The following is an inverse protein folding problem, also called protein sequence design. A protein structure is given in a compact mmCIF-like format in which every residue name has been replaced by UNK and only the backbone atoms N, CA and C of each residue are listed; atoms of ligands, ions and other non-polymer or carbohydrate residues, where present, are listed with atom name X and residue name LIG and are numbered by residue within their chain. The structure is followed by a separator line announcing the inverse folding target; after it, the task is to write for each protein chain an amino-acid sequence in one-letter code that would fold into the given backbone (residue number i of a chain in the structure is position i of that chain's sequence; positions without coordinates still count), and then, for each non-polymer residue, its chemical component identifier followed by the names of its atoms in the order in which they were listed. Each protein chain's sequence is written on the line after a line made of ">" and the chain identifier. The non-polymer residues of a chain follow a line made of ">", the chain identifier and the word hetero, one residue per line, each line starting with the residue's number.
data_IF_340236320507
#
_entry.id   IF_340236320507
#
_cell.length_a   1.000
_cell.length_b   1.000
_cell.length_c   1.000
_cell.angle_alpha   90.00
_cell.angle_beta   90.00
_cell.angle_gamma   90.00
#
_symmetry.space_group_name_H-M   'P 1'
#
loop_
_entity.id
_entity.type
_entity.pdbx_description
1 polymer ?
#
# COMPACT_ATOMS: atom_id res chain seq x y z
N UNK A 1 -4.11 -12.73 13.40
CA UNK A 1 -3.97 -12.24 11.68
C UNK A 1 -2.56 -11.24 11.52
N UNK A 2 -2.09 -11.73 10.72
CA UNK A 2 -0.45 -10.86 10.12
C UNK A 2 -0.98 -10.82 8.97
N UNK A 3 -1.05 -9.08 8.72
CA UNK A 3 -0.95 -8.46 7.43
C UNK A 3 -0.39 -7.39 7.07
N UNK A 4 0.56 -7.56 5.70
CA UNK A 4 1.19 -6.58 5.39
C UNK A 4 0.75 -5.49 4.29
N UNK A 5 1.08 -4.44 4.07
CA UNK A 5 0.85 -2.72 3.41
C UNK A 5 1.89 -2.58 3.00
N UNK A 6 1.79 -2.50 1.17
CA UNK A 6 2.56 -1.70 0.85
C UNK A 6 1.89 -0.58 -0.49
N UNK A 7 2.44 0.35 -0.66
CA UNK A 7 1.79 1.21 -2.08
C UNK A 7 2.74 2.01 -2.50
N UNK A 8 2.67 2.63 -3.32
CA UNK A 8 3.25 3.67 -3.87
C UNK A 8 5.29 3.21 -4.28
N UNK A 9 5.06 1.65 -4.71
CA UNK A 9 6.44 1.46 -5.37
C UNK A 9 7.20 2.35 -6.45
N UNK A 10 6.44 2.96 -7.51
CA UNK A 10 6.72 3.55 -8.89
C UNK A 10 7.92 2.59 -9.41
N UNK A 11 7.61 1.74 -9.13
CA UNK A 11 9.22 0.85 -9.68
C UNK A 11 10.66 0.45 -9.02
N UNK A 12 10.37 0.52 -7.97
CA UNK A 12 11.34 1.01 -6.92
C UNK A 12 11.94 -0.67 -6.13
N UNK A 13 12.56 -1.72 -6.89
CA UNK A 13 12.64 -2.94 -6.78
C UNK A 13 13.44 -3.34 -5.18
N UNK A 14 14.08 -2.09 -4.90
CA UNK A 14 14.98 -2.60 -3.85
C UNK A 14 13.71 -2.26 -2.53
N UNK A 15 12.92 -0.73 -2.81
CA UNK A 15 11.86 -0.59 -1.37
C UNK A 15 11.18 -1.60 -1.38
N UNK A 16 10.59 -2.71 -2.75
CA UNK A 16 9.38 -3.75 -2.18
C UNK A 16 10.56 -4.50 -1.74
N UNK A 17 11.79 -5.23 -2.02
CA UNK A 17 12.11 -6.29 -1.36
C UNK A 17 12.73 -5.93 0.72
N UNK A 18 13.25 -4.69 0.56
CA UNK A 18 13.11 -4.43 2.25
C UNK A 18 11.54 -4.44 2.68
N UNK A 19 10.75 -4.21 1.99
CA UNK A 19 9.41 -3.93 2.56
C UNK A 19 9.04 -5.54 2.93
N UNK A 20 9.05 -6.40 1.90
CA UNK A 20 8.89 -7.87 2.35
C UNK A 20 9.94 -8.73 3.03
N UNK A 21 10.94 -8.07 3.41
CA UNK A 21 11.87 -8.55 4.71
C UNK A 21 11.01 -8.58 5.86
N UNK A 22 10.54 -7.03 5.90
CA UNK A 22 10.18 -6.40 6.95
C UNK A 22 8.71 -7.15 7.52
N UNK A 23 7.81 -7.49 6.48
CA UNK A 23 6.61 -8.24 6.62
C UNK A 23 6.85 -10.06 6.06
N UNK A 24 7.92 -9.93 6.48
CA UNK A 24 7.98 -11.29 6.24
C UNK A 24 7.00 -12.61 7.29
N UNK A 25 6.53 -13.19 6.96
CA UNK A 25 5.66 -14.49 7.59
C UNK A 25 4.12 -13.40 7.49
N UNK A 26 3.61 -12.29 6.78
CA UNK A 26 2.28 -11.81 6.58
C UNK A 26 1.90 -13.10 5.80
N UNK A 27 0.45 -13.04 6.40
CA UNK A 27 -0.45 -14.12 5.40
C UNK A 27 -1.13 -13.32 4.50
N UNK A 28 -0.70 -12.18 4.26
CA UNK A 28 -1.83 -11.45 3.07
C UNK A 28 -1.12 -9.98 2.73
N UNK A 29 -0.94 -9.56 1.78
CA UNK A 29 -0.46 -8.14 1.37
C UNK A 29 -1.46 -7.19 0.93
N UNK A 30 -2.10 -6.38 1.06
CA UNK A 30 -2.54 -5.42 0.61
C UNK A 30 -2.05 -4.08 -0.38
N UNK A 31 -2.04 -4.40 -1.59
CA UNK A 31 -1.08 -3.06 -1.99
C UNK A 31 -2.23 -1.99 -2.94
N UNK A 32 -2.22 -0.65 -2.55
CA UNK A 32 -3.10 0.43 -2.94
C UNK A 32 -2.66 0.97 -4.22
N UNK A 33 -1.58 0.14 -4.82
CA UNK A 33 -1.71 0.87 -6.45
C UNK A 33 -0.47 1.27 -6.48
N UNK A 34 -0.12 2.08 -7.64
CA UNK A 34 1.07 2.71 -8.47
C UNK A 34 2.05 1.67 -7.96
N UNK A 35 2.17 0.60 -9.20
CA UNK A 35 3.36 -0.38 -8.98
C UNK A 35 4.30 0.03 -9.58
N UNK A 36 4.10 0.18 -11.20
CA UNK A 36 5.46 -0.04 -12.00
C UNK A 36 5.91 1.17 -12.65
N UNK A 37 5.32 2.71 -12.57
CA UNK A 37 5.52 3.33 -13.27
C UNK A 37 6.14 4.85 -12.33
N UNK A 38 7.16 5.57 -12.48
CA UNK A 38 7.46 6.43 -11.11
C UNK A 38 6.63 7.46 -11.58
N UNK A 39 5.56 7.86 -12.57
CA UNK A 39 5.17 8.88 -13.08
C UNK A 39 6.26 10.53 -13.59
N UNK A 40 5.40 11.09 -14.18
CA UNK A 40 6.41 11.89 -14.86
C UNK A 40 6.68 13.45 -13.79
N UNK A 41 6.33 13.26 -12.43
CA UNK A 41 6.59 14.07 -11.47
C UNK A 41 7.88 13.85 -10.26
N UNK A 42 8.43 12.35 -10.48
CA UNK A 42 9.70 12.09 -9.45
C UNK A 42 10.63 11.86 -10.71
N UNK A 43 11.71 11.98 -10.95
CA UNK A 43 13.07 11.80 -11.09
C UNK A 43 13.14 9.84 -10.33
N UNK A 44 13.45 9.25 -11.45
CA UNK A 44 13.54 7.57 -11.52
C UNK A 44 14.27 7.01 -10.13
N UNK A 45 14.16 6.34 -9.11
CA UNK A 45 15.28 5.90 -7.79
C UNK A 45 16.28 5.37 -8.57
N UNK A 46 17.57 5.12 -8.41
CA UNK A 46 19.27 4.10 -8.40
C UNK A 46 18.20 2.65 -9.04
N UNK A 47 16.79 1.90 -8.08
CA UNK A 47 16.54 0.79 -7.91
C UNK A 47 15.22 0.53 -8.98
N UNK A 48 15.24 1.52 -9.40
CA UNK A 48 14.21 2.04 -10.68
C UNK A 48 14.08 0.65 -11.69
N UNK A 49 13.67 -0.71 -11.79
CA UNK A 49 13.59 -1.82 -12.29
C UNK A 49 12.05 -2.48 -12.51
N UNK A 50 10.93 -1.57 -12.94
CA UNK A 50 9.58 -2.44 -13.38
C UNK A 50 9.30 -3.62 -13.57
N UNK A 51 10.45 -3.93 -14.44
CA UNK A 51 10.48 -5.45 -15.26
C UNK A 51 10.87 -6.17 -13.71
N UNK A 52 11.67 -6.38 -13.15
CA UNK A 52 11.90 -7.04 -12.40
C UNK A 52 11.25 -7.07 -11.23
N UNK A 53 10.89 -5.49 -10.72
CA UNK A 53 9.92 -5.38 -9.62
C UNK A 53 8.18 -6.80 -9.97
N UNK A 54 8.00 -6.40 -11.39
CA UNK A 54 6.74 -7.27 -11.71
C UNK A 54 7.00 -8.62 -11.50
N UNK A 55 8.66 -9.27 -11.66
CA UNK A 55 8.78 -10.58 -11.68
C UNK A 55 9.29 -10.88 -9.80
N UNK A 56 9.23 -10.07 -9.11
CA UNK A 56 9.34 -10.14 -7.57
C UNK A 56 8.03 -9.92 -7.16
N UNK A 57 6.82 -8.90 -7.75
CA UNK A 57 5.87 -9.14 -7.15
C UNK A 57 4.98 -10.77 -7.56
N UNK A 58 5.20 -11.39 -8.74
CA UNK A 58 4.83 -12.30 -9.37
C UNK A 58 4.96 -13.85 -8.00
N UNK A 59 6.44 -13.77 -7.57
CA UNK A 59 7.19 -14.43 -6.83
C UNK A 59 7.57 -14.27 -5.63
N UNK A 60 6.85 -13.34 -4.90
CA UNK A 60 6.41 -13.28 -3.60
C UNK A 60 6.09 -13.95 -2.99
N UNK A 61 5.53 -15.18 -3.62
CA UNK A 61 4.97 -16.28 -2.08
C UNK A 61 4.03 -16.12 -1.04
N UNK A 62 3.45 -14.44 -1.15
CA UNK A 62 2.11 -14.30 -0.46
C UNK A 62 1.20 -14.09 -1.14
N UNK A 63 -0.23 -14.28 -0.98
CA UNK A 63 -1.27 -13.50 -1.46
C UNK A 63 -1.23 -12.16 -1.83
N UNK A 64 -1.76 -11.58 -3.05
CA UNK A 64 -1.93 -10.00 -2.81
C UNK A 64 -2.96 -9.22 -3.11
N UNK A 65 -3.15 -8.73 -2.55
CA UNK A 65 -4.96 -8.01 -3.14
C UNK A 65 -4.40 -6.52 -3.14
N UNK A 66 -4.66 -6.52 -4.89
CA UNK A 66 -4.27 -5.17 -5.42
C UNK A 66 -5.20 -4.24 -5.66
N UNK A 67 -5.11 -3.07 -5.59
CA UNK A 67 -6.00 -1.97 -5.90
C UNK A 67 -5.66 -0.86 -7.15
N UNK A 68 -5.45 -0.55 -8.12
CA UNK A 68 -5.33 -0.11 -9.30
C UNK A 68 -5.31 1.25 -8.53
N UNK A 69 -3.98 2.02 -8.97
CA UNK A 69 -3.52 3.23 -9.30
C UNK A 69 -3.33 4.33 -10.08
N UNK A 70 -3.25 5.19 -10.10
CA UNK A 70 -3.30 6.33 -10.90
C UNK A 70 -2.03 6.34 -11.96
N UNK A 71 -1.24 5.64 -11.44
CA UNK A 71 0.19 5.13 -12.35
C UNK A 71 0.47 3.59 -12.97
N UNK A 72 -0.59 3.07 -12.36
CA UNK A 72 -0.45 1.77 -12.77
C UNK A 72 -1.58 1.68 -14.30
N UNK A 73 -1.26 1.23 -16.06
CA UNK A 73 -1.69 1.29 -16.65
C UNK A 73 -2.59 -0.42 -17.29
N UNK A 74 -2.88 -0.49 -17.88
CA UNK A 74 -3.72 -1.84 -18.40
C UNK A 74 -2.53 -2.93 -18.84
N UNK A 75 -1.11 -1.90 -18.97
CA UNK A 75 0.02 -3.31 -20.04
C UNK A 75 0.51 -3.55 -18.45
N UNK A 76 0.60 -3.09 -17.52
CA UNK A 76 1.32 -3.50 -15.98
C UNK A 76 0.49 -4.48 -15.99
N UNK A 77 -0.71 -5.18 -16.28
CA UNK A 77 -1.42 -6.90 -16.26
C UNK A 77 -1.02 -7.61 -16.59
N UNK A 78 -0.17 -7.31 -17.87
CA UNK A 78 0.61 -8.48 -18.57
C UNK A 78 2.10 -8.67 -18.16
N UNK A 79 2.56 -8.08 -17.04
CA UNK A 79 3.59 -8.09 -16.17
C UNK A 79 3.12 -9.08 -14.96
N UNK A 80 2.36 -8.41 -14.44
CA UNK A 80 1.71 -8.50 -12.61
C UNK A 80 0.70 -9.34 -13.05
N UNK A 81 0.75 -11.00 -12.57
CA UNK A 81 -0.25 -11.69 -12.70
C UNK A 81 -0.84 -11.42 -11.67
N UNK A 82 -1.05 -11.04 -10.55
CA UNK A 82 -2.16 -10.97 -9.92
C UNK A 82 -3.14 -9.92 -10.34
N UNK A 83 -4.61 -9.92 -10.04
CA UNK A 83 -5.54 -9.03 -10.50
C UNK A 83 -5.28 -7.33 -9.75
N UNK A 84 -5.10 -6.65 -10.31
CA UNK A 84 -5.39 -5.17 -10.15
C UNK A 84 -6.60 -4.97 -10.40
N UNK A 85 -7.46 -4.66 -9.32
CA UNK A 85 -8.68 -4.52 -9.08
C UNK A 85 -9.27 -2.40 -9.10
N UNK A 86 -10.16 -2.81 -9.48
CA UNK A 86 -10.07 -1.02 -9.92
C UNK A 86 -12.16 -0.93 -9.99
N UNK A 87 -12.10 0.51 -9.24
CA UNK A 87 -11.06 1.53 -8.17
C UNK A 87 -11.40 1.14 -6.79
N UNK A 88 -11.37 -0.16 -6.83
CA UNK A 88 -12.18 -0.79 -5.28
C UNK A 88 -11.43 -2.40 -5.34
N UNK A 89 -10.46 -2.78 -4.39
CA UNK A 89 -9.89 -4.09 -3.89
C UNK A 89 -11.04 -4.52 -2.51
N UNK A 90 -11.84 -5.47 -2.38
CA UNK A 90 -12.26 -5.84 -1.25
C UNK A 90 -11.50 -7.36 -0.69
N UNK A 91 -12.19 -7.06 0.82
CA UNK A 91 -11.43 -8.69 1.29
C UNK A 91 -12.07 -8.65 2.66
N UNK A 92 -12.57 -9.88 3.14
CA UNK A 92 -12.83 -10.19 4.06
C UNK A 92 -12.01 -11.11 5.03
N UNK A 93 -11.56 -11.54 5.83
CA UNK A 93 -10.04 -11.32 6.73
C UNK A 93 -10.48 -11.29 8.28
N UNK A 94 -10.09 -12.70 8.76
CA UNK A 94 -10.51 -13.02 10.29
C UNK A 94 -11.91 -12.22 9.89
N UNK A 95 -13.03 -12.09 9.60
CA UNK A 95 -14.45 -11.46 9.90
C UNK A 95 -14.37 -9.92 9.30
N UNK A 96 -13.07 -9.52 9.70
CA UNK A 96 -13.04 -8.01 9.16
C UNK A 96 -13.11 -7.73 7.57
N UNK A 97 -14.09 -6.46 6.97
CA UNK A 97 -14.15 -5.80 5.89
C UNK A 97 -13.47 -4.88 5.95
N UNK A 98 -12.03 -5.19 4.51
CA UNK A 98 -11.45 -4.63 4.30
C UNK A 98 -11.70 -3.95 3.12
N UNK A 99 -11.59 -2.90 2.40
CA UNK A 99 -11.85 -1.67 1.46
C UNK A 99 -9.85 -0.96 1.41
N UNK A 100 -9.51 -1.87 -0.12
CA UNK A 100 -8.55 -1.29 -0.09
C UNK A 100 -8.56 -0.29 -1.68
N UNK A 101 -7.84 0.85 -1.71
CA UNK A 101 -8.01 1.80 -2.85
C UNK A 101 -6.77 2.64 -3.05
N UNK A 102 -6.71 3.30 -3.97
CA UNK A 102 -5.31 3.98 -4.32
C UNK A 102 -5.76 5.67 -3.98
N UNK A 103 -6.84 6.17 -4.13
CA UNK A 103 -7.64 7.22 -3.00
C UNK A 103 -7.27 8.21 -3.91
N UNK A 104 -6.73 8.31 -5.15
CA UNK A 104 -7.12 9.45 -6.00
C UNK A 104 -8.11 9.29 -6.79
N UNK A 105 -9.33 8.99 -6.66
CA UNK A 105 -10.69 9.17 -7.59
C UNK A 105 -11.51 9.64 -6.43
N UNK A 106 -11.67 9.69 -5.49
CA UNK A 106 -12.34 10.59 -4.42
C UNK A 106 -11.57 10.81 -3.23
N UNK A 107 -12.26 12.77 -3.19
CA UNK A 107 -11.57 13.10 -1.73
C UNK A 107 -11.48 12.21 -0.79
N UNK A 108 -10.71 12.48 0.41
CA UNK A 108 -10.41 11.50 1.94
C UNK A 108 -11.84 11.35 2.39
N UNK A 109 -12.94 12.94 2.77
CA UNK A 109 -13.80 12.78 3.55
C UNK A 109 -15.20 11.46 2.30
N UNK A 110 -15.20 11.52 0.98
CA UNK A 110 -15.75 10.71 0.72
C UNK A 110 -15.56 9.13 0.63
N UNK A 111 -14.10 8.74 0.95
CA UNK A 111 -13.98 7.78 0.64
C UNK A 111 -14.24 7.44 2.22
N UNK A 112 -13.97 7.94 3.18
CA UNK A 112 -14.43 7.78 5.17
C UNK A 112 -16.18 7.28 4.91
N UNK A 113 -16.84 8.56 3.76
CA UNK A 113 -18.25 8.24 3.91
C UNK A 113 -18.43 7.04 3.04
N UNK A 114 -18.00 6.78 2.19
CA UNK A 114 -18.11 5.55 1.74
C UNK A 114 -18.01 3.89 2.26
N UNK A 115 -16.82 3.97 2.95
CA UNK A 115 -16.16 2.81 4.08
C UNK A 115 -17.35 2.70 5.09
N UNK A 116 -18.09 3.87 5.57
CA UNK A 116 -18.65 4.13 6.56
C UNK A 116 -19.99 3.26 6.35
N UNK A 117 -20.64 3.98 4.76
CA UNK A 117 -22.03 3.01 4.61
C UNK A 117 -21.91 1.59 4.01
N UNK A 118 -20.48 1.38 3.44
CA UNK A 118 -20.45 -0.22 3.36
C UNK A 118 -19.58 -1.12 4.40
N UNK A 119 -20.00 -0.35 5.35
CA UNK A 119 -19.22 -0.96 6.79
C UNK A 119 -18.25 -1.93 6.91
N UNK A 120 -17.01 -0.87 6.40
CA UNK A 120 -16.09 -1.33 6.50
C UNK A 120 -15.44 -1.21 7.89
N UNK A 121 -14.22 -2.14 8.32
CA UNK A 121 -13.79 -2.06 9.42
C UNK A 121 -12.25 -1.54 9.36
N UNK A 122 -11.49 -1.70 7.86
CA UNK A 122 -10.12 -1.24 7.44
C UNK A 122 -10.39 -0.52 6.64
N UNK A 123 -10.27 0.50 6.10
CA UNK A 123 -9.58 1.23 5.08
C UNK A 123 -8.17 1.29 4.89
N UNK A 124 -7.76 0.83 4.01
CA UNK A 124 -6.18 1.45 3.46
C UNK A 124 -6.08 1.81 1.61
N UNK A 125 -5.77 2.96 1.79
CA UNK A 125 -5.08 3.40 0.53
C UNK A 125 -3.58 4.06 0.73
N UNK A 126 -3.46 4.55 -0.78
CA UNK A 126 -1.96 5.04 -1.42
C UNK A 126 -2.04 6.53 -1.69
N UNK A 127 -1.52 6.50 -2.66
CA UNK A 127 -1.48 8.19 -3.77
C UNK A 127 -0.89 9.48 -2.96
N UNK A 128 -1.15 9.51 -1.50
CA UNK A 128 -0.77 10.53 -0.93
C UNK A 128 0.55 10.38 -0.09
N UNK A 129 1.56 9.54 -0.32
CA UNK A 129 2.65 9.13 0.22
C UNK A 129 2.95 9.93 1.74
N UNK A 130 2.44 9.36 2.39
CA UNK A 130 2.42 10.09 3.77
C UNK A 130 1.58 9.03 4.32
N UNK A 131 2.44 8.67 5.66
CA UNK A 131 2.01 7.46 6.28
C UNK A 131 1.23 8.05 7.30
N UNK A 132 -0.04 7.68 8.01
CA UNK A 132 -0.72 7.42 8.74
C UNK A 132 -1.80 6.45 9.36
N UNK A 133 -1.93 6.69 10.44
CA UNK A 133 -2.86 6.04 10.87
C UNK A 133 -4.19 6.82 11.92
N UNK A 134 -5.29 6.34 11.32
CA UNK A 134 -6.48 7.30 12.31
C UNK A 134 -7.78 6.52 12.60
N UNK A 135 -8.51 6.75 13.77
CA UNK A 135 -10.06 5.80 13.45
C UNK A 135 -10.68 6.63 13.74
N UNK A 136 -11.87 6.61 13.19
CA UNK A 136 -13.05 7.25 12.71
C UNK A 136 -14.09 6.11 13.45
N UNK A 137 -14.46 6.23 14.49
CA UNK A 137 -15.39 5.33 15.65
C UNK A 137 -14.71 4.04 14.91
N UNK A 138 -15.63 3.11 14.46
CA UNK A 138 -15.36 1.63 14.09
C UNK A 138 -14.67 1.50 13.07
N UNK A 139 -13.96 2.06 12.09
CA UNK A 139 -12.89 2.37 10.91
C UNK A 139 -11.61 2.36 11.45
N UNK A 140 -10.66 1.90 11.15
CA UNK A 140 -9.51 2.04 11.20
C UNK A 140 -9.20 2.52 9.58
N UNK A 141 -8.77 3.81 9.75
CA UNK A 141 -7.87 4.39 8.20
C UNK A 141 -6.26 4.12 8.41
N UNK A 142 -5.93 3.74 7.45
CA UNK A 142 -4.20 3.41 6.74
C UNK A 142 -4.04 3.67 5.72
N UNK A 143 -2.89 4.90 5.49
CA UNK A 143 -2.47 4.79 4.83
C UNK A 143 -0.62 4.69 4.68
N UNK A 144 -0.46 3.36 4.38
CA UNK A 144 1.62 3.08 4.38
C UNK A 144 1.97 4.09 4.05
N UNK A 145 2.08 4.95 3.85
CA UNK A 145 3.21 5.60 2.91
C UNK A 145 3.89 5.02 1.94
N UNK A 146 4.74 5.40 1.19
CA UNK A 146 5.47 4.60 0.18
C UNK A 146 7.17 4.26 0.68
N UNK A 147 7.70 3.16 0.19
CA UNK A 147 9.22 3.34 -0.42
C UNK A 147 9.93 4.50 -1.35
N UNK A 148 9.35 4.63 -2.05
CA UNK A 148 9.81 5.48 -2.51
C UNK A 148 9.85 6.89 -2.46
N UNK A 149 8.89 7.87 -2.58
CA UNK A 149 8.93 9.62 -2.50
C UNK A 149 8.15 9.68 -1.06
N UNK A 150 8.67 9.85 -0.41
CA UNK A 150 8.08 10.25 0.59
C UNK A 150 7.94 11.96 1.12
N UNK A 151 6.11 12.16 1.40
CA UNK A 151 5.94 13.20 0.90
C UNK A 151 5.04 13.98 2.16
N UNK A 152 6.16 13.35 3.71
CA UNK A 152 5.01 13.70 4.96
C UNK A 152 5.31 15.00 5.33
N UNK A 153 4.58 15.87 5.46
CA UNK A 153 4.86 17.03 6.26
C UNK A 153 6.01 17.03 7.27
N UNK A 154 5.23 16.12 8.41
CA UNK A 154 6.31 15.85 9.77
C UNK A 154 7.78 15.21 9.04
N UNK A 155 8.95 15.92 9.18
CA UNK A 155 9.88 15.59 9.36
C UNK A 155 10.26 13.95 9.34
N UNK A 156 9.66 13.31 10.99
CA UNK A 156 9.55 12.42 11.44
C UNK A 156 9.27 11.05 10.65
N UNK A 157 8.21 11.66 9.85
CA UNK A 157 7.56 10.76 9.04
C UNK A 157 7.98 10.50 7.50
N UNK A 158 8.84 11.41 6.98
CA UNK A 158 9.05 11.98 5.63
C UNK A 158 10.55 11.01 5.37
N UNK A 159 10.25 9.61 5.31
CA UNK A 159 10.90 8.70 5.36
C UNK A 159 10.51 7.54 4.75
N UNK A 160 11.22 6.68 3.94
CA UNK A 160 10.42 5.21 3.25
C UNK A 160 9.98 4.40 4.07
N UNK A 161 8.47 3.91 3.76
CA UNK A 161 7.76 3.61 4.52
C UNK A 161 6.93 2.17 4.32
N UNK A 162 6.72 1.28 5.01
CA UNK A 162 5.46 0.13 5.15
C UNK A 162 4.49 0.18 6.07
N UNK A 163 3.54 -0.21 6.09
CA UNK A 163 2.60 -0.94 7.39
C UNK A 163 2.56 -2.14 7.35
N UNK A 164 1.70 -2.37 8.46
CA UNK A 164 1.71 -3.79 8.81
C UNK A 164 0.25 -3.73 9.90
N UNK A 165 -0.65 -5.08 10.11
CA UNK A 165 -1.66 -5.28 11.37
C UNK A 165 -0.87 -6.42 11.71
N UNK A 166 -0.84 -6.63 13.16
CA UNK A 166 -0.85 -8.14 13.47
C UNK A 166 -1.58 -7.77 14.71
N UNK A 167 -2.31 -8.73 14.96
CA UNK A 167 -3.39 -9.11 16.03
C UNK A 167 -4.62 -7.94 15.83
N UNK A 168 -4.84 -7.11 14.68
CA UNK A 168 -5.62 -6.26 14.86
C UNK A 168 -5.19 -4.71 15.07
N UNK A 169 -3.63 -4.70 15.52
CA UNK A 169 -3.54 -3.27 15.72
C UNK A 169 -2.14 -3.17 15.05
N UNK A 170 -2.43 -1.98 13.65
CA UNK A 170 -2.06 -1.45 12.40
C UNK A 170 -0.39 -0.85 13.02
N UNK A 171 0.45 -0.88 12.49
CA UNK A 171 1.81 -0.17 12.25
C UNK A 171 2.31 0.63 11.00
N UNK A 172 2.88 1.68 11.46
CA UNK A 172 3.64 2.20 10.43
C UNK A 172 5.13 1.66 10.51
N UNK A 173 5.99 1.20 9.28
CA UNK A 173 7.36 0.92 9.48
C UNK A 173 8.24 1.79 8.85
N UNK A 174 9.76 2.02 9.50
CA UNK A 174 10.26 2.68 9.00
C UNK A 174 11.53 1.38 8.12
N UNK A 175 11.07 1.96 6.66
CA UNK A 175 12.17 1.01 5.77
C UNK A 175 13.53 0.79 5.98
N UNK A 176 14.10 1.99 6.39
CA UNK A 176 15.24 2.00 6.80
C UNK A 176 15.83 1.35 8.28
N UNK A 177 15.57 1.43 9.60
CA UNK A 177 15.71 0.69 10.75
C UNK A 177 14.57 -0.58 10.88
N UNK A 178 13.76 -0.38 10.24
CA UNK A 178 12.59 -1.60 10.59
C UNK A 178 11.92 -0.84 11.83
N UNK A 179 11.84 0.24 12.29
CA UNK A 179 11.15 0.48 13.69
C UNK A 179 10.07 0.92 13.68
N UNK A 180 8.80 0.71 14.45
CA UNK A 180 7.59 1.13 14.20
C UNK A 180 7.76 2.37 14.47
N UNK A 181 6.89 3.44 13.65
CA UNK A 181 6.71 4.87 13.84
C UNK A 181 5.79 5.08 14.67
N UNK A 182 4.28 4.47 13.64
CA UNK A 182 3.38 4.89 14.29
C UNK A 182 2.23 3.65 14.59
#
# INVERSE_FOLDING_TARGET
>A
MYIGIVSDLHGNLAGWERALELLRGCQVLLCPGDLLYHGPRFDPVESYNPRALAEAINNCGVPLLIARGNADSEVDGLFVHQPIQSPYAFALLEGKRFLVTHGHLEPPEKLLELAGRWRIDYLVNGHFHRPHITVHGSLTHINPGTPTYPLAEEEALRRPTCARIVDGVPQILDLGSGQVLL
#
